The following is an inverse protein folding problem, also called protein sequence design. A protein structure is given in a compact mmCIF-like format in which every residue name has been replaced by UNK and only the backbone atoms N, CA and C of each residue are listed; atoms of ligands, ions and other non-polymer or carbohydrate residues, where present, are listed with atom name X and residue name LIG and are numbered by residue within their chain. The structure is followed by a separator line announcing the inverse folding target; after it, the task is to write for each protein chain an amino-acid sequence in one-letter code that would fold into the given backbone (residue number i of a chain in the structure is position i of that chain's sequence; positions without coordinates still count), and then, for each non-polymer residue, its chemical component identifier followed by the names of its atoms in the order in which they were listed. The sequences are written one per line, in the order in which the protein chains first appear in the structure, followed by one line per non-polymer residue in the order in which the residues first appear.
data_IF_697107180413
#
_entry.id   IF_697107180413
#
_cell.length_a   1.000
_cell.length_b   1.000
_cell.length_c   1.000
_cell.angle_alpha   90.00
_cell.angle_beta   90.00
_cell.angle_gamma   90.00
#
_symmetry.space_group_name_H-M   'P 1'
#
loop_
_entity.id
_entity.type
_entity.pdbx_description
1 polymer ?
#
# COMPACT_ATOMS: atom_id res chain seq x y z
N UNK A 1 -29.03 1.79 -28.87
CA UNK A 1 -28.52 0.70 -28.46
C UNK A 1 -27.39 0.54 -27.78
N UNK A 2 -27.32 -0.67 -26.93
CA UNK A 2 -26.96 -0.09 -25.10
C UNK A 2 -25.36 0.00 -25.12
N UNK A 3 -25.14 0.62 -24.12
CA UNK A 3 -24.30 1.26 -23.62
C UNK A 3 -23.46 0.00 -23.15
N UNK A 4 -21.86 0.44 -23.06
CA UNK A 4 -21.09 -0.91 -22.30
C UNK A 4 -21.08 -0.78 -21.32
N UNK A 5 -21.37 -1.39 -20.52
CA UNK A 5 -21.57 -1.93 -18.89
C UNK A 5 -20.19 -1.07 -17.92
N UNK A 6 -20.58 -0.24 -16.76
CA UNK A 6 -19.55 -0.34 -16.53
C UNK A 6 -18.72 -1.12 -15.34
N UNK A 7 -17.03 -0.59 -14.94
CA UNK A 7 -16.67 -2.04 -14.13
C UNK A 7 -17.70 -2.02 -12.91
N UNK A 8 -17.48 -3.84 -12.78
CA UNK A 8 -18.03 -4.03 -11.75
C UNK A 8 -17.36 -3.38 -10.15
N UNK A 9 -18.33 -2.57 -9.51
CA UNK A 9 -18.57 -1.75 -8.30
C UNK A 9 -17.59 -2.71 -6.74
N UNK A 10 -16.67 -2.04 -6.74
CA UNK A 10 -16.24 -2.80 -5.59
C UNK A 10 -17.03 -2.67 -4.44
N UNK A 11 -17.48 -2.31 -4.06
CA UNK A 11 -19.22 -2.61 -2.91
C UNK A 11 -19.91 -4.03 -3.15
N UNK A 12 -20.33 -3.84 -4.61
CA UNK A 12 -20.88 -5.33 -5.20
C UNK A 12 -20.48 -6.30 -5.34
N UNK A 13 -19.02 -6.50 -5.18
CA UNK A 13 -17.80 -7.38 -5.42
C UNK A 13 -18.04 -8.12 -3.83
N UNK A 14 -17.34 -6.55 -2.82
CA UNK A 14 -16.96 -7.05 -1.65
C UNK A 14 -18.49 -8.32 -1.19
N UNK A 15 -19.72 -7.65 -1.51
CA UNK A 15 -21.37 -8.24 -1.14
C UNK A 15 -21.19 -9.70 -1.56
N UNK A 16 -20.88 -10.00 -2.81
CA UNK A 16 -20.79 -11.12 -3.28
C UNK A 16 -20.05 -12.40 -2.57
N UNK A 17 -18.26 -11.33 -2.54
CA UNK A 17 -17.24 -12.33 -1.72
C UNK A 17 -17.66 -12.72 -0.47
N UNK A 18 -18.28 -12.16 0.42
CA UNK A 18 -18.83 -11.94 1.36
C UNK A 18 -20.38 -13.15 1.46
N UNK A 19 -20.56 -13.49 0.24
CA UNK A 19 -21.95 -14.11 0.63
C UNK A 19 -20.95 -15.82 0.38
N UNK A 20 -20.27 -15.58 -0.82
CA UNK A 20 -19.24 -16.54 -0.84
C UNK A 20 -18.73 -18.00 0.24
N UNK A 21 -17.93 -16.58 0.96
CA UNK A 21 -17.44 -16.62 2.27
C UNK A 21 -18.60 -17.51 3.41
N UNK A 22 -19.42 -17.25 3.44
CA UNK A 22 -20.61 -17.47 4.62
C UNK A 22 -21.18 -18.95 4.18
N UNK A 23 -21.29 -18.99 2.56
CA UNK A 23 -21.79 -20.39 2.50
C UNK A 23 -20.74 -21.93 1.88
N UNK A 24 -19.72 -20.87 1.73
CA UNK A 24 -18.43 -21.54 1.14
C UNK A 24 -18.27 -22.22 -0.59
N UNK A 25 -17.23 -22.56 -1.33
CA UNK A 25 -17.28 -23.10 -2.29
C UNK A 25 -18.67 -24.16 -2.61
N UNK A 26 -18.82 -25.06 -1.57
CA UNK A 26 -19.61 -26.05 -2.19
C UNK A 26 -20.93 -25.54 -2.49
N UNK A 27 -21.11 -24.40 -1.92
CA UNK A 27 -22.36 -23.59 -2.34
C UNK A 27 -22.43 -22.90 -2.90
N UNK A 28 -21.38 -22.39 -3.94
CA UNK A 28 -21.02 -21.26 -5.12
C UNK A 28 -22.64 -21.37 -5.98
N UNK A 29 -22.49 -22.46 -6.51
CA UNK A 29 -23.54 -22.48 -7.46
C UNK A 29 -24.76 -22.33 -7.47
N UNK A 30 -25.50 -22.26 -6.02
CA UNK A 30 -26.41 -21.36 -5.30
C UNK A 30 -26.35 -20.25 -5.00
N UNK A 31 -25.45 -19.24 -5.35
CA UNK A 31 -25.61 -18.05 -4.74
C UNK A 31 -25.94 -17.28 -6.42
N UNK A 32 -26.13 -15.77 -5.59
CA UNK A 32 -26.55 -14.82 -6.86
C UNK A 32 -25.48 -14.06 -7.11
N UNK A 33 -23.97 -14.38 -7.90
CA UNK A 33 -23.11 -13.93 -7.90
C UNK A 33 -23.02 -12.67 -9.12
N UNK A 34 -23.89 -11.85 -9.73
CA UNK A 34 -23.77 -11.10 -11.08
C UNK A 34 -22.18 -11.04 -11.27
N UNK A 35 -21.77 -10.14 -10.03
CA UNK A 35 -20.60 -9.31 -10.54
C UNK A 35 -19.36 -9.98 -10.80
N UNK A 36 -19.20 -11.07 -10.12
CA UNK A 36 -18.29 -12.80 -10.53
C UNK A 36 -18.78 -13.52 -11.51
N UNK A 37 -19.79 -13.81 -11.77
CA UNK A 37 -19.80 -14.51 -12.89
C UNK A 37 -19.95 -13.27 -14.56
N UNK A 38 -20.16 -12.38 -14.41
CA UNK A 38 -19.84 -11.25 -15.36
C UNK A 38 -18.68 -10.87 -15.55
N UNK A 39 -17.44 -11.34 -14.72
CA UNK A 39 -16.14 -10.93 -14.89
C UNK A 39 -15.72 -12.42 -15.76
N UNK A 40 -16.07 -13.90 -15.31
CA UNK A 40 -15.85 -14.79 -15.73
C UNK A 40 -16.75 -14.81 -17.41
N UNK A 41 -17.46 -14.23 -17.70
CA UNK A 41 -18.03 -14.58 -18.76
C UNK A 41 -17.35 -14.08 -20.08
N UNK A 42 -17.30 -12.24 -19.35
CA UNK A 42 -15.95 -11.42 -20.19
C UNK A 42 -14.69 -12.26 -20.57
N UNK A 43 -14.23 -12.92 -19.82
CA UNK A 43 -12.98 -13.51 -20.26
C UNK A 43 -13.11 -14.38 -21.68
N UNK A 44 -11.92 -14.33 -22.68
CA UNK A 44 -12.11 -14.32 -23.84
C UNK A 44 -11.59 -16.54 -23.81
N UNK A 45 -12.09 -16.78 -24.56
CA UNK A 45 -12.06 -18.14 -24.62
C UNK A 45 -10.76 -18.63 -25.48
N UNK A 46 -9.72 -18.84 -24.68
CA UNK A 46 -8.30 -19.09 -25.09
C UNK A 46 -7.20 -19.26 -24.59
N UNK A 47 -6.97 -19.24 -22.57
CA UNK A 47 -6.00 -19.51 -22.54
C UNK A 47 -5.98 -20.80 -21.66
N UNK A 48 -5.34 -21.46 -22.80
CA UNK A 48 -4.76 -23.20 -22.45
C UNK A 48 -5.93 -23.77 -21.55
N UNK A 49 -6.37 -25.15 -22.29
CA UNK A 49 -6.95 -25.86 -21.16
C UNK A 49 -8.37 -26.04 -20.56
N UNK A 50 -8.45 -26.96 -20.87
CA UNK A 50 -10.03 -27.89 -19.96
C UNK A 50 -10.99 -27.73 -19.07
N UNK A 51 -11.41 -26.69 -18.50
CA UNK A 51 -12.31 -26.28 -17.87
C UNK A 51 -13.16 -25.13 -17.95
N UNK A 52 -14.47 -25.14 -18.17
CA UNK A 52 -15.19 -23.85 -18.00
C UNK A 52 -15.04 -22.77 -17.04
N UNK A 53 -14.10 -21.56 -17.00
CA UNK A 53 -14.36 -20.62 -16.61
C UNK A 53 -15.28 -20.54 -15.26
N UNK A 54 -15.08 -20.68 -13.96
CA UNK A 54 -15.62 -20.88 -12.89
C UNK A 54 -15.41 -19.47 -12.54
N UNK A 55 -16.53 -18.97 -11.35
CA UNK A 55 -16.66 -17.92 -10.40
C UNK A 55 -15.48 -19.09 -9.08
N UNK A 56 -15.12 -20.01 -9.20
CA UNK A 56 -14.37 -20.59 -8.04
C UNK A 56 -13.30 -20.73 -8.56
N UNK A 57 -12.69 -20.90 -9.98
CA UNK A 57 -10.97 -20.45 -10.51
C UNK A 57 -11.01 -19.10 -10.69
N UNK A 58 -11.83 -18.14 -10.89
CA UNK A 58 -11.63 -16.79 -10.49
C UNK A 58 -11.09 -16.46 -9.07
N UNK A 59 -11.72 -16.89 -7.63
CA UNK A 59 -11.58 -16.75 -6.71
C UNK A 59 -10.12 -17.59 -6.65
N UNK A 60 -10.00 -18.51 -6.75
CA UNK A 60 -8.36 -18.97 -6.84
C UNK A 60 -7.29 -18.56 -7.43
N UNK A 61 -7.19 -18.21 -8.62
CA UNK A 61 -6.96 -17.40 -9.23
C UNK A 61 -6.26 -15.98 -8.57
N UNK A 62 -7.56 -14.89 -7.82
CA UNK A 62 -7.27 -14.03 -7.21
C UNK A 62 -6.54 -14.66 -6.07
N UNK A 63 -6.97 -15.06 -4.79
CA UNK A 63 -6.10 -15.52 -3.96
C UNK A 63 -4.40 -15.86 -4.49
N UNK A 64 -4.24 -16.65 -5.25
CA UNK A 64 -2.96 -16.93 -5.44
C UNK A 64 -2.33 -15.65 -6.25
N UNK A 65 -3.19 -15.03 -6.82
CA UNK A 65 -2.04 -13.65 -7.03
C UNK A 65 -2.24 -12.56 -5.50
N UNK A 66 -2.30 -12.67 -4.41
CA UNK A 66 -2.31 -12.51 -3.44
C UNK A 66 -0.72 -11.94 -3.00
N UNK A 67 -0.04 -12.48 -3.41
CA UNK A 67 1.38 -12.85 -3.07
C UNK A 67 2.20 -13.55 -1.83
N UNK A 68 1.57 -14.55 -1.54
CA UNK A 68 1.89 -15.46 -0.68
C UNK A 68 1.98 -15.02 1.34
N UNK A 69 2.52 -15.44 1.90
CA UNK A 69 2.18 -15.55 3.37
C UNK A 69 0.54 -15.29 4.12
N UNK A 70 1.21 -15.18 5.36
CA UNK A 70 -0.64 -15.27 6.08
C UNK A 70 -1.67 -14.40 5.69
N UNK A 71 -1.42 -13.62 4.54
CA UNK A 71 -2.35 -12.82 4.18
C UNK A 71 -3.17 -13.97 3.13
N UNK A 72 -2.23 -14.48 2.32
CA UNK A 72 -3.12 -15.25 1.44
C UNK A 72 -3.51 -17.09 1.88
N UNK A 73 -2.42 -17.31 2.57
CA UNK A 73 -3.21 -18.51 3.34
C UNK A 73 -4.66 -18.31 4.87
N UNK A 74 -4.82 -17.31 5.13
CA UNK A 74 -6.04 -16.70 6.01
C UNK A 74 -7.28 -16.86 4.40
N UNK A 75 -6.83 -15.83 3.39
CA UNK A 75 -7.78 -16.18 2.61
C UNK A 75 -8.29 -17.41 1.65
N UNK A 76 -7.31 -18.25 1.52
CA UNK A 76 -7.75 -19.92 1.30
C UNK A 76 -8.42 -20.60 2.41
N UNK A 77 -8.06 -19.71 3.07
CA UNK A 77 -8.62 -21.25 4.67
C UNK A 77 -10.41 -19.96 4.88
N UNK A 78 -10.51 -18.53 4.55
CA UNK A 78 -11.70 -18.16 4.86
C UNK A 78 -12.86 -18.45 3.76
N UNK A 79 -12.56 -18.71 2.61
CA UNK A 79 -12.69 -19.00 1.29
C UNK A 79 -13.29 -20.71 1.08
N UNK A 80 -12.18 -21.64 1.69
CA UNK A 80 -12.56 -22.76 2.00
C UNK A 80 -11.75 -23.82 0.28
N UNK A 81 -10.67 -22.57 0.05
CA UNK A 81 -9.88 -23.14 -0.86
C UNK A 81 -8.77 -23.56 -0.85
N UNK A 82 -8.08 -23.67 0.59
CA UNK A 82 -7.02 -24.65 0.90
C UNK A 82 -7.96 -26.13 0.95
N UNK A 83 -6.48 -26.81 0.98
CA UNK A 83 -6.59 -28.38 0.39
C UNK A 83 -6.78 -29.01 1.32
N UNK A 84 -8.54 -29.76 1.24
CA UNK A 84 -9.21 -30.85 2.46
C UNK A 84 -9.81 -29.24 3.11
N UNK A 85 -10.43 -28.09 2.78
CA UNK A 85 -10.91 -27.11 3.19
C UNK A 85 -12.35 -27.13 2.73
N UNK A 86 -12.85 -27.86 1.99
CA UNK A 86 -14.29 -27.34 0.74
C UNK A 86 -15.49 -27.34 1.13
N UNK A 87 -15.33 -28.24 2.39
CA UNK A 87 -16.86 -29.02 2.97
C UNK A 87 -16.44 -28.40 4.44
N UNK A 88 -15.66 -27.48 5.02
CA UNK A 88 -15.62 -27.02 6.44
C UNK A 88 -16.72 -25.68 6.82
N UNK A 89 -17.56 -25.95 7.69
CA UNK A 89 -18.42 -25.35 8.25
C UNK A 89 -17.60 -23.80 8.34
N UNK A 90 -18.40 -22.49 7.90
CA UNK A 90 -17.81 -21.32 7.70
C UNK A 90 -17.08 -20.79 9.31
N UNK A 91 -17.84 -21.69 10.19
CA UNK A 91 -17.25 -21.14 11.60
C UNK A 91 -15.57 -21.70 11.32
N UNK A 92 -15.58 -22.62 11.21
CA UNK A 92 -14.03 -23.34 11.53
C UNK A 92 -12.63 -23.05 9.93
N UNK A 93 -13.38 -22.69 9.71
CA UNK A 93 -12.98 -22.03 8.16
C UNK A 93 -12.29 -20.46 8.69
N UNK A 94 -13.27 -19.94 9.27
CA UNK A 94 -12.55 -18.70 10.25
C UNK A 94 -11.89 -18.59 11.16
N UNK A 95 -12.52 -19.66 11.81
CA UNK A 95 -11.04 -20.13 13.07
C UNK A 95 -9.85 -20.12 12.85
N UNK A 96 -9.73 -21.40 11.80
CA UNK A 96 -8.25 -21.58 11.24
C UNK A 96 -7.55 -20.19 10.43
N UNK A 97 -8.34 -19.63 9.69
CA UNK A 97 -8.17 -17.99 9.17
C UNK A 97 -7.54 -17.59 10.23
N UNK A 98 -8.16 -17.15 11.72
CA UNK A 98 -7.49 -16.46 12.63
C UNK A 98 -6.38 -17.01 13.18
N UNK A 99 -6.41 -18.23 12.98
CA UNK A 99 -5.18 -19.07 13.77
C UNK A 99 -3.79 -18.50 12.80
N UNK A 100 -4.24 -18.47 11.69
CA UNK A 100 -3.20 -17.80 10.47
C UNK A 100 -2.25 -17.00 11.00
N UNK A 101 -3.32 -16.00 11.35
CA UNK A 101 -2.97 -14.48 11.71
C UNK A 101 -2.35 -14.55 13.75
N UNK A 102 -2.90 -15.63 14.58
CA UNK A 102 -2.34 -15.62 15.45
C UNK A 102 -3.40 -14.60 16.09
N UNK A 103 -4.66 -14.18 16.33
CA UNK A 103 -5.89 -13.80 16.44
C UNK A 103 -7.15 -14.51 17.15
N UNK A 104 -7.79 -13.91 18.02
CA UNK A 104 -8.99 -14.61 18.41
C UNK A 104 -9.93 -14.55 16.92
N UNK A 105 -10.66 -15.57 17.36
CA UNK A 105 -11.79 -15.82 16.12
C UNK A 105 -13.01 -14.31 16.21
N UNK A 106 -13.06 -13.86 17.50
CA UNK A 106 -13.98 -12.52 17.16
C UNK A 106 -12.96 -11.36 16.59
N UNK A 107 -11.99 -11.59 17.04
CA UNK A 107 -11.05 -9.90 16.29
C UNK A 107 -10.74 -10.59 14.70
N UNK A 108 -10.78 -11.57 14.26
CA UNK A 108 -10.64 -11.91 12.98
C UNK A 108 -12.13 -11.36 11.93
N UNK A 109 -13.00 -11.80 12.96
CA UNK A 109 -14.78 -11.63 12.54
C UNK A 109 -14.50 -10.27 11.92
N UNK A 110 -14.29 -8.96 12.93
CA UNK A 110 -14.69 -7.88 13.52
C UNK A 110 -13.78 -6.71 12.37
N UNK A 111 -12.24 -7.53 11.95
CA UNK A 111 -11.35 -6.68 11.88
C UNK A 111 -10.65 -7.23 10.45
N UNK A 112 -10.27 -8.55 10.19
CA UNK A 112 -9.44 -9.14 9.76
C UNK A 112 -10.11 -10.26 9.01
N UNK A 113 -11.11 -10.18 8.81
CA UNK A 113 -11.89 -11.03 7.96
C UNK A 113 -12.13 -10.00 7.04
N UNK A 114 -12.71 -8.55 6.95
CA UNK A 114 -13.07 -7.84 6.48
C UNK A 114 -12.08 -7.14 5.12
N UNK A 115 -10.62 -6.96 5.85
CA UNK A 115 -9.48 -6.85 5.17
C UNK A 115 -8.96 -7.58 4.22
N UNK A 116 -9.12 -9.16 4.55
CA UNK A 116 -9.11 -10.58 3.99
C UNK A 116 -9.98 -10.32 2.54
N UNK A 117 -10.88 -10.29 2.74
CA UNK A 117 -12.23 -10.43 1.40
C UNK A 117 -11.67 -8.98 0.77
N UNK A 118 -11.50 -8.00 1.20
CA UNK A 118 -10.73 -6.46 0.35
C UNK A 118 -9.72 -6.76 -0.58
N UNK A 119 -8.71 -7.28 -0.08
CA UNK A 119 -7.47 -7.65 -0.79
C UNK A 119 -8.26 -8.87 -1.67
N UNK A 120 -9.22 -9.75 -1.49
CA UNK A 120 -9.47 -10.84 -2.72
C UNK A 120 -10.19 -9.87 -3.94
N UNK A 121 -10.88 -8.83 -3.26
CA UNK A 121 -11.79 -7.77 -4.60
C UNK A 121 -11.09 -7.12 -5.18
N UNK A 122 -10.03 -6.62 -4.17
CA UNK A 122 -8.94 -5.62 -5.48
C UNK A 122 -8.66 -6.68 -6.55
N UNK A 123 -8.31 -8.13 -6.31
CA UNK A 123 -7.25 -8.93 -7.09
C UNK A 123 -8.39 -9.21 -8.52
N UNK A 124 -9.99 -9.28 -7.60
CA UNK A 124 -10.87 -9.70 -8.69
C UNK A 124 -11.15 -8.47 -9.61
N UNK A 125 -11.05 -7.25 -8.94
CA UNK A 125 -10.74 -5.99 -10.13
C UNK A 125 -9.83 -6.07 -11.30
N UNK A 126 -8.78 -6.65 -10.71
CA UNK A 126 -7.35 -6.54 -11.65
C UNK A 126 -7.76 -7.67 -12.40
N UNK A 127 -7.47 -8.76 -12.33
CA UNK A 127 -8.61 -9.22 -13.18
C UNK A 127 -9.28 -9.38 -14.44
N UNK A 128 -10.14 -8.71 -14.01
CA UNK A 128 -11.43 -7.68 -14.73
C UNK A 128 -11.07 -6.41 -15.42
N UNK A 129 -9.78 -6.16 -15.11
CA UNK A 129 -9.71 -4.79 -15.79
C UNK A 129 -9.42 -5.32 -17.34
N UNK A 130 -9.79 -4.64 -18.63
CA UNK A 130 -9.29 -5.01 -19.83
C UNK A 130 -8.05 -4.71 -20.06
N UNK A 131 -6.70 -5.76 -20.75
CA UNK A 131 -6.08 -5.44 -21.00
C UNK A 131 -5.78 -4.00 -22.04
N UNK A 132 -5.26 -2.92 -20.88
CA UNK A 132 -4.78 -1.59 -21.86
C UNK A 132 -4.21 -1.85 -23.10
N UNK A 133 -4.93 -1.23 -23.86
CA UNK A 133 -4.58 -0.84 -25.09
C UNK A 133 -2.96 0.11 -25.22
N UNK A 134 -1.76 -0.90 -24.74
CA UNK A 134 -0.46 -0.15 -25.36
C UNK A 134 -0.05 -1.08 -25.98
N UNK A 135 -0.23 -1.18 -27.40
CA UNK A 135 0.15 -1.81 -28.68
C UNK A 135 1.89 -1.87 -28.46
N UNK A 136 1.73 -3.16 -27.44
CA UNK A 136 3.06 -3.40 -27.63
C UNK A 136 3.61 -5.22 -27.21
N UNK A 137 2.37 -5.71 -26.64
CA UNK A 137 2.34 -6.95 -26.20
C UNK A 137 1.33 -7.93 -27.12
N UNK A 138 1.03 -7.65 -28.15
CA UNK A 138 0.27 -8.56 -28.51
C UNK A 138 1.68 -9.27 -29.67
N UNK A 139 2.45 -8.93 -30.28
CA UNK A 139 3.81 -9.46 -31.03
C UNK A 139 4.97 -10.86 -30.45
N UNK A 140 4.67 -11.00 -28.77
CA UNK A 140 5.09 -11.99 -28.22
C UNK A 140 4.34 -13.13 -28.04
N UNK A 141 3.39 -13.58 -28.97
CA UNK A 141 2.05 -14.70 -28.46
C UNK A 141 2.24 -15.25 -30.54
N UNK A 142 3.47 -15.39 -31.18
CA UNK A 142 3.42 -16.65 -32.38
C UNK A 142 3.68 -17.57 -32.04
N UNK A 143 2.80 -18.58 -32.16
CA UNK A 143 3.60 -19.82 -32.10
C UNK A 143 3.67 -20.33 -33.61
N UNK A 144 5.14 -19.80 -33.70
CA UNK A 144 5.66 -20.91 -35.34
C UNK A 144 7.37 -21.51 -34.65
N UNK A 145 7.21 -23.22 -34.66
CA UNK A 145 8.62 -23.23 -34.50
C UNK A 145 9.39 -22.72 -35.89
N UNK A 146 10.21 -22.29 -35.43
CA UNK A 146 11.55 -22.22 -35.97
C UNK A 146 12.45 -21.25 -35.33
N UNK A 147 13.59 -21.36 -34.78
CA UNK A 147 14.94 -20.51 -34.72
C UNK A 147 15.13 -19.28 -33.80
N UNK A 148 14.50 -18.89 -33.17
CA UNK A 148 14.35 -17.43 -32.81
C UNK A 148 14.46 -16.98 -31.36
N UNK A 149 16.15 -16.40 -30.64
CA UNK A 149 16.36 -16.29 -29.70
C UNK A 149 15.27 -15.49 -28.65
N UNK A 150 14.84 -15.89 -27.93
CA UNK A 150 14.05 -15.34 -26.88
C UNK A 150 14.14 -14.20 -26.25
N UNK A 151 13.90 -12.89 -26.11
CA UNK A 151 14.09 -11.61 -25.45
C UNK A 151 13.66 -11.70 -23.80
N UNK A 152 14.37 -11.13 -23.47
CA UNK A 152 14.15 -11.75 -22.13
C UNK A 152 12.43 -10.69 -21.32
N UNK A 153 12.15 -11.57 -20.78
CA UNK A 153 11.22 -10.48 -20.16
C UNK A 153 11.48 -9.59 -19.34
N UNK A 154 11.00 -8.24 -19.61
CA UNK A 154 11.21 -7.16 -18.75
C UNK A 154 10.08 -7.26 -17.31
N UNK A 155 11.65 -7.16 -16.34
CA UNK A 155 10.60 -7.07 -14.88
C UNK A 155 9.87 -5.63 -14.76
N UNK A 156 8.92 -5.92 -13.89
CA UNK A 156 7.80 -4.46 -13.99
C UNK A 156 9.08 -3.36 -13.17
N UNK A 157 8.68 -2.01 -13.20
CA UNK A 157 9.80 -0.92 -12.94
C UNK A 157 9.43 -0.68 -11.82
N UNK A 158 10.79 -0.89 -10.51
CA UNK A 158 10.38 -0.04 -9.30
C UNK A 158 10.14 0.92 -8.83
N UNK A 159 10.21 2.29 -10.51
CA UNK A 159 9.97 3.07 -9.76
C UNK A 159 8.63 3.97 -11.29
N UNK A 160 7.62 4.69 -10.63
CA UNK A 160 7.06 5.45 -11.89
C UNK A 160 6.77 7.21 -11.48
N UNK A 161 6.92 7.62 -13.06
CA UNK A 161 6.87 8.91 -12.51
C UNK A 161 5.31 9.28 -13.67
N UNK A 162 4.26 9.86 -12.30
CA UNK A 162 3.47 11.08 -12.86
C UNK A 162 3.60 12.00 -13.24
N UNK A 163 2.39 13.05 -14.10
CA UNK A 163 2.08 14.04 -14.14
C UNK A 163 0.80 14.88 -13.78
N UNK A 164 0.27 14.64 -12.73
CA UNK A 164 -1.11 15.28 -12.54
C UNK A 164 -1.11 16.76 -12.64
N UNK A 165 -2.32 17.10 -13.44
CA UNK A 165 -2.83 18.25 -13.48
C UNK A 165 -3.37 19.15 -11.67
N UNK A 166 -2.55 19.66 -11.12
CA UNK A 166 -2.90 20.60 -9.75
C UNK A 166 -2.99 21.53 -10.22
N UNK A 167 -4.11 22.38 -10.14
CA UNK A 167 -4.25 23.65 -10.02
C UNK A 167 -3.71 24.32 -11.90
N UNK A 168 -4.15 23.81 -12.76
CA UNK A 168 -3.67 24.43 -14.16
C UNK A 168 -2.17 23.74 -14.27
N UNK A 169 -1.35 23.14 -13.38
CA UNK A 169 0.16 22.92 -13.89
C UNK A 169 0.47 21.31 -13.62
N UNK A 170 0.81 20.72 -14.19
CA UNK A 170 1.60 20.09 -14.06
C UNK A 170 2.86 19.55 -13.55
N UNK A 171 2.37 19.17 -12.30
CA UNK A 171 3.69 18.52 -11.32
C UNK A 171 4.21 16.92 -11.68
N UNK A 172 5.70 17.15 -11.15
CA UNK A 172 5.91 15.55 -11.38
C UNK A 172 6.27 14.81 -9.93
N UNK A 173 4.85 13.91 -10.17
CA UNK A 173 5.32 13.17 -9.06
C UNK A 173 5.90 12.07 -9.11
N UNK A 174 7.17 11.18 -8.12
CA UNK A 174 7.95 9.70 -8.45
C UNK A 174 7.12 8.89 -7.48
N UNK A 175 6.27 7.81 -7.95
CA UNK A 175 6.12 6.42 -7.26
C UNK A 175 7.35 5.65 -6.78
N UNK A 176 7.96 4.81 -6.09
CA UNK A 176 8.48 4.58 -5.43
C UNK A 176 7.91 3.11 -4.91
N UNK A 177 8.36 1.84 -5.50
CA UNK A 177 7.39 0.68 -5.44
C UNK A 177 8.63 -0.45 -5.33
N UNK A 178 9.14 -0.26 -3.73
CA UNK A 178 10.43 -0.71 -3.18
C UNK A 178 10.25 -0.96 -1.31
N UNK A 179 10.94 -1.34 -0.98
CA UNK A 179 11.23 -0.74 0.86
C UNK A 179 11.72 0.38 1.18
N UNK A 180 11.20 0.88 1.99
CA UNK A 180 11.65 2.50 2.16
C UNK A 180 13.21 2.53 2.76
N UNK A 181 14.04 1.69 3.11
CA UNK A 181 15.31 1.40 2.64
C UNK A 181 16.28 1.34 1.60
N UNK A 182 15.54 1.25 0.37
CA UNK A 182 16.02 1.51 -0.86
C UNK A 182 15.97 2.84 -1.62
N UNK A 183 15.12 3.36 -0.93
CA UNK A 183 15.06 4.94 -1.56
C UNK A 183 16.74 5.05 -1.86
N UNK A 184 16.70 6.38 -2.74
CA UNK A 184 17.86 7.01 -2.83
C UNK A 184 17.08 8.28 -3.20
N UNK A 185 18.47 9.62 -3.26
CA UNK A 185 18.55 11.31 -3.42
C UNK A 185 17.35 11.55 -3.53
N UNK A 186 16.52 11.58 -2.62
CA UNK A 186 15.38 12.15 -1.66
C UNK A 186 16.13 12.99 -0.38
N UNK A 187 15.92 14.16 -0.66
CA UNK A 187 16.53 14.41 0.83
C UNK A 187 15.81 14.59 1.98
N UNK A 188 14.15 14.33 1.84
CA UNK A 188 13.51 13.98 3.19
C UNK A 188 12.51 12.74 3.21
N UNK A 189 12.51 12.24 4.21
CA UNK A 189 11.60 11.39 4.42
C UNK A 189 10.80 11.28 5.27
N UNK A 190 9.38 10.98 5.34
CA UNK A 190 8.41 11.21 6.28
C UNK A 190 8.03 9.90 6.85
N UNK A 191 8.46 9.52 8.17
CA UNK A 191 8.62 8.31 9.52
C UNK A 191 7.20 8.59 9.87
N UNK A 192 6.46 7.26 9.76
CA UNK A 192 5.02 7.55 10.80
C UNK A 192 5.22 6.94 11.83
N UNK A 193 5.10 7.87 13.17
CA UNK A 193 5.47 7.79 14.10
C UNK A 193 4.51 7.63 15.30
N UNK A 194 4.20 6.93 16.67
CA UNK A 194 3.32 7.46 17.79
C UNK A 194 3.58 8.28 18.26
N UNK A 195 2.63 8.96 18.88
CA UNK A 195 2.58 10.35 19.64
C UNK A 195 3.58 10.50 20.78
N UNK A 196 4.33 9.07 21.30
CA UNK A 196 5.47 9.27 22.15
C UNK A 196 6.96 8.91 21.72
N UNK A 197 6.66 9.30 20.13
CA UNK A 197 8.14 9.24 19.58
C UNK A 197 8.94 7.86 19.82
N UNK A 198 7.88 6.56 20.41
CA UNK A 198 9.11 5.38 20.43
C UNK A 198 9.16 4.86 19.24
N UNK A 199 10.45 4.74 18.69
CA UNK A 199 10.50 3.63 17.23
C UNK A 199 10.21 2.36 17.75
N UNK A 200 9.59 1.82 16.75
CA UNK A 200 9.46 0.03 17.06
C UNK A 200 11.05 -0.26 17.22
N UNK A 201 10.87 -1.93 17.39
CA UNK A 201 11.95 -2.21 17.71
C UNK A 201 12.47 -2.79 16.15
N UNK A 202 13.66 -3.12 16.06
CA UNK A 202 14.70 -2.51 14.64
C UNK A 202 14.36 -3.81 13.49
N UNK A 203 14.32 -5.12 14.12
CA UNK A 203 13.18 -6.25 13.12
C UNK A 203 12.03 -6.41 12.92
N UNK A 204 11.30 -5.15 13.19
CA UNK A 204 10.12 -5.14 12.82
C UNK A 204 9.71 -4.54 11.60
N UNK A 205 8.47 -4.84 10.90
CA UNK A 205 8.65 -4.30 9.16
C UNK A 205 7.77 -3.15 9.32
N UNK A 206 7.54 -2.32 9.69
CA UNK A 206 7.18 -1.13 9.66
C UNK A 206 7.87 0.13 8.76
N UNK A 207 7.52 1.05 8.48
CA UNK A 207 8.11 2.00 7.47
C UNK A 207 9.52 2.25 8.63
N UNK A 208 8.77 3.19 9.72
CA UNK A 208 9.48 3.53 10.56
C UNK A 208 10.99 2.45 11.56
N UNK A 209 10.94 1.38 11.43
CA UNK A 209 11.33 -0.26 12.16
C UNK A 209 12.66 -0.02 10.73
N UNK A 210 12.13 -0.11 10.00
CA UNK A 210 12.89 -0.03 8.16
C UNK A 210 13.86 1.23 8.38
N UNK A 211 12.97 2.70 8.50
CA UNK A 211 14.02 3.35 8.86
C UNK A 211 15.39 3.55 9.55
N UNK A 212 15.04 3.53 10.99
CA UNK A 212 15.55 2.85 12.41
C UNK A 212 16.94 2.43 11.41
N UNK A 213 16.04 0.84 11.40
CA UNK A 213 17.47 -0.17 10.71
C UNK A 213 18.45 0.60 9.68
N UNK A 214 17.63 0.91 8.67
CA UNK A 214 18.82 1.38 8.02
C UNK A 214 19.39 2.93 8.16
N UNK A 215 19.04 3.80 8.57
CA UNK A 215 19.55 4.31 9.13
C UNK A 215 21.17 4.65 10.78
N UNK A 216 20.66 3.18 10.89
CA UNK A 216 21.62 2.76 12.30
C UNK A 216 23.17 2.45 11.12
N UNK A 217 24.39 3.06 11.90
CA UNK A 217 25.79 2.27 11.70
C UNK A 217 26.08 0.75 11.88
N UNK A 218 25.91 -0.07 11.09
CA UNK A 218 26.93 -1.51 11.75
C UNK A 218 27.95 -1.98 11.16
N UNK A 219 28.70 -2.29 11.93
CA UNK A 219 30.04 -3.21 11.92
C UNK A 219 29.89 -4.20 10.85
N UNK A 220 31.77 -4.32 10.03
CA UNK A 220 31.07 -5.09 8.97
C UNK A 220 30.53 -6.58 8.77
N UNK A 221 30.19 -7.12 10.23
CA UNK A 221 29.64 -8.50 10.51
C UNK A 221 28.02 -8.14 10.56
N UNK A 222 27.66 -6.64 10.44
CA UNK A 222 26.62 -6.51 10.30
C UNK A 222 25.99 -6.21 11.80
N UNK A 223 26.58 -6.28 12.83
CA UNK A 223 26.34 -5.71 14.56
C UNK A 223 25.90 -4.51 14.44
N UNK A 224 25.13 -4.28 15.65
CA UNK A 224 24.57 -3.09 15.28
C UNK A 224 25.76 -1.78 16.00
N UNK A 225 26.43 -0.73 15.51
CA UNK A 225 27.00 0.24 16.67
C UNK A 225 26.94 1.48 16.92
N UNK A 226 25.98 2.02 16.54
CA UNK A 226 25.20 3.24 16.78
C UNK A 226 23.73 3.42 16.42
N UNK A 227 22.96 3.59 16.68
CA UNK A 227 21.41 3.89 16.33
C UNK A 227 21.15 5.30 16.57
N UNK A 228 21.59 6.28 15.49
CA UNK A 228 21.36 7.34 15.72
C UNK A 228 20.08 7.36 15.38
N UNK A 229 18.88 7.27 14.63
CA UNK A 229 17.68 7.75 14.39
C UNK A 229 16.87 7.20 15.73
N UNK A 230 17.38 6.61 16.63
CA UNK A 230 16.57 6.47 17.72
C UNK A 230 17.44 7.32 19.08
N UNK A 231 18.45 7.36 19.02
CA UNK A 231 19.36 8.29 20.02
C UNK A 231 18.99 10.45 19.92
N UNK A 232 18.87 10.81 18.07
CA UNK A 232 18.39 11.77 18.26
C UNK A 232 16.94 11.76 18.08
N UNK A 233 16.32 10.70 17.85
CA UNK A 233 14.64 11.06 18.12
C UNK A 233 14.63 10.96 19.61
N UNK A 234 15.16 10.03 20.64
CA UNK A 234 14.97 10.38 21.89
C UNK A 234 15.57 11.58 22.34
N UNK A 235 16.80 12.33 21.90
CA UNK A 235 17.14 13.83 22.38
C UNK A 235 16.27 14.41 21.58
N UNK A 236 16.17 15.23 20.63
CA UNK A 236 14.66 15.68 20.18
C UNK A 236 13.36 15.64 21.24
N UNK A 237 13.07 14.53 21.54
CA UNK A 237 11.90 14.77 22.49
C UNK A 237 12.02 14.93 23.85
N UNK A 238 13.48 14.72 24.05
CA UNK A 238 13.54 15.14 26.03
C UNK A 238 13.94 17.11 25.91
N UNK A 239 14.60 17.48 24.47
CA UNK A 239 14.28 18.36 24.20
C UNK A 239 13.28 20.13 24.52
N UNK A 240 12.08 18.51 23.92
CA UNK A 240 10.70 19.38 23.55
C UNK A 240 10.11 19.29 25.09
N UNK A 241 10.38 18.32 26.13
CA UNK A 241 9.53 17.92 27.14
C UNK A 241 8.51 17.02 27.15
N UNK A 242 8.79 15.96 26.55
CA UNK A 242 7.95 14.63 25.84
C UNK A 242 8.62 13.60 26.51
N UNK A 243 9.46 13.39 27.22
CA UNK A 243 9.74 12.48 27.81
C UNK A 243 8.23 11.76 28.32
N UNK A 244 7.82 10.12 28.87
CA UNK A 244 6.93 9.86 29.44
C UNK A 244 5.86 10.15 28.79
N UNK A 245 5.33 11.59 27.91
CA UNK A 245 4.68 12.06 27.16
C UNK A 245 4.14 12.16 26.06
N UNK A 246 2.66 11.69 25.70
CA UNK A 246 2.16 12.18 24.24
C UNK A 246 2.57 13.34 23.85
N UNK A 247 2.88 13.91 22.75
CA UNK A 247 3.33 14.49 21.68
C UNK A 247 1.60 14.85 20.98
N UNK A 248 1.06 16.46 21.08
CA UNK A 248 -0.04 16.45 20.09
C UNK A 248 0.11 15.71 18.64
N UNK A 249 -1.07 15.08 18.23
CA UNK A 249 -1.24 14.22 17.15
C UNK A 249 -1.13 15.28 15.68
N UNK A 250 -0.16 14.68 15.01
CA UNK A 250 0.33 16.00 13.97
C UNK A 250 1.79 17.00 14.12
N UNK A 251 2.41 16.68 15.32
CA UNK A 251 3.89 17.01 15.17
C UNK A 251 4.58 16.31 14.60
N UNK A 252 5.78 17.00 14.48
CA UNK A 252 6.43 16.51 13.27
C UNK A 252 7.99 16.77 13.80
N UNK A 253 8.83 15.54 14.12
CA UNK A 253 9.88 15.95 14.87
C UNK A 253 11.46 15.46 13.65
N UNK A 254 11.81 16.06 13.37
CA UNK A 254 13.05 15.87 12.11
C UNK A 254 14.31 15.62 13.03
N UNK A 255 15.07 14.35 12.55
CA UNK A 255 16.55 13.87 12.64
C UNK A 255 16.96 13.72 11.46
N UNK A 256 18.63 13.42 11.53
CA UNK A 256 19.28 12.84 10.67
C UNK A 256 18.67 11.67 9.87
N UNK A 257 19.31 11.24 8.43
CA UNK A 257 19.43 10.35 8.24
C UNK A 257 20.08 8.91 8.79
N UNK A 258 21.04 9.49 9.79
CA UNK A 258 22.03 8.37 9.32
C UNK A 258 22.75 7.97 8.86
N UNK A 259 23.15 6.98 8.54
CA UNK A 259 23.63 5.90 7.46
C UNK A 259 23.28 5.86 6.08
N UNK A 260 21.56 6.54 5.93
CA UNK A 260 21.09 6.83 5.06
C UNK A 260 21.58 7.77 4.05
N UNK A 261 22.45 8.28 4.69
CA UNK A 261 22.98 10.08 4.45
C UNK A 261 23.75 9.63 3.43
N UNK A 262 24.48 7.85 2.93
CA UNK A 262 25.20 7.42 2.07
C UNK A 262 24.22 7.39 0.99
N UNK A 263 22.87 7.46 0.87
CA UNK A 263 21.86 7.30 0.31
C UNK A 263 21.60 8.42 -0.70
N UNK A 264 21.87 9.75 -0.49
CA UNK A 264 21.29 10.95 -0.60
C UNK A 264 19.94 11.13 0.66
N UNK A 265 19.98 10.25 1.45
CA UNK A 265 18.87 11.11 2.04
C UNK A 265 19.24 11.71 3.38
N UNK A 266 18.88 13.27 3.50
CA UNK A 266 19.47 14.22 4.21
C UNK A 266 18.68 13.92 5.81
N UNK A 267 17.53 14.08 6.07
CA UNK A 267 16.71 14.10 6.99
C UNK A 267 15.73 13.48 6.76
N UNK A 268 14.73 12.15 7.97
CA UNK A 268 13.81 11.68 8.55
C UNK A 268 13.42 12.73 9.63
N UNK A 269 11.81 12.71 8.99
CA UNK A 269 10.86 13.56 9.59
C UNK A 269 9.53 12.77 10.07
N UNK A 270 9.71 12.69 11.96
CA UNK A 270 8.94 11.76 12.67
C UNK A 270 7.61 12.47 12.59
N UNK A 271 6.83 11.83 11.91
CA UNK A 271 5.39 12.46 11.86
C UNK A 271 4.49 11.34 12.90
N UNK A 272 4.03 12.57 14.36
CA UNK A 272 2.66 11.93 15.11
C UNK A 272 1.79 11.71 14.69
N UNK A 273 1.05 10.55 13.82
CA UNK A 273 0.14 10.16 13.30
C UNK A 273 -0.31 8.79 13.94
N UNK A 274 0.55 7.99 15.07
CA UNK A 274 0.02 7.22 15.21
C UNK A 274 -0.51 7.20 16.94
N UNK A 275 -1.79 7.11 17.18
CA UNK A 275 -2.02 6.67 19.04
C UNK A 275 -1.74 5.75 19.23
N UNK A 276 -1.34 5.33 20.32
CA UNK A 276 -1.29 3.52 20.41
C UNK A 276 -2.36 3.38 21.27
N UNK A 277 -2.95 2.18 20.72
CA UNK A 277 -4.19 1.79 21.87
C UNK A 277 -3.27 0.90 23.17
N UNK A 278 -4.02 1.05 23.99
CA UNK A 278 -3.43 0.50 25.21
C UNK A 278 -4.15 -1.02 25.39
N UNK A 279 -2.71 -1.88 25.66
CA UNK A 279 -2.82 -3.30 25.26
C UNK A 279 -3.08 -4.00 24.35
N UNK A 280 -2.38 -3.36 23.42
CA UNK A 280 -2.29 -4.00 21.78
C UNK A 280 -1.45 -3.91 21.32
N UNK A 281 -0.65 -4.31 20.09
CA UNK A 281 0.40 -4.03 19.09
C UNK A 281 -0.58 -2.86 17.90
N UNK A 282 -1.07 -2.23 18.54
CA UNK A 282 -2.24 -1.60 17.28
C UNK A 282 -1.95 -0.23 17.37
N UNK A 283 -2.79 0.68 16.36
CA UNK A 283 -2.44 2.28 16.72
C UNK A 283 -3.59 2.64 16.21
N UNK A 284 -4.51 4.05 16.72
CA UNK A 284 -5.50 4.85 15.99
C UNK A 284 -5.33 5.70 15.63
N UNK A 285 -5.12 5.94 13.80
CA UNK A 285 -4.64 6.95 12.97
C UNK A 285 -6.03 7.29 12.64
N UNK A 286 -6.58 9.29 13.05
CA UNK A 286 -7.21 9.51 11.67
C UNK A 286 -6.87 10.09 11.00
N UNK A 287 -7.84 10.90 9.60
CA UNK A 287 -7.55 11.31 8.49
C UNK A 287 -6.57 12.21 8.78
N UNK A 288 -7.70 13.10 9.30
CA UNK A 288 -7.39 14.65 9.89
C UNK A 288 -5.80 14.65 10.37
N UNK A 289 -5.13 13.85 11.10
CA UNK A 289 -4.19 14.03 11.82
C UNK A 289 -3.14 13.63 10.78
N UNK A 290 -3.23 12.53 9.69
CA UNK A 290 -2.42 12.46 8.39
C UNK A 290 -2.40 14.04 7.35
N UNK A 291 -3.48 14.48 7.42
CA UNK A 291 -3.47 15.51 6.48
C UNK A 291 -2.82 16.83 7.39
N UNK A 292 -2.78 16.92 8.45
CA UNK A 292 -2.10 18.03 9.83
C UNK A 292 -0.47 17.62 9.43
N UNK A 293 -0.20 16.14 9.77
CA UNK A 293 1.08 15.90 9.64
C UNK A 293 1.68 16.25 8.56
N UNK A 294 1.34 15.78 7.55
CA UNK A 294 1.97 16.44 5.83
C UNK A 294 2.08 17.89 6.10
N UNK A 295 0.93 18.20 6.23
CA UNK A 295 1.22 19.93 6.51
C UNK A 295 2.28 20.62 7.54
N UNK A 296 2.36 19.78 8.12
CA UNK A 296 3.59 19.73 9.18
C UNK A 296 5.16 19.57 8.73
N UNK A 297 5.22 18.49 8.21
CA UNK A 297 5.96 17.96 7.49
C UNK A 297 6.81 18.99 6.11
N UNK A 298 5.98 19.59 5.19
CA UNK A 298 6.43 20.77 4.20
C UNK A 298 6.43 21.77 4.76
N UNK A 299 5.96 22.50 5.64
CA UNK A 299 6.39 23.72 7.08
C UNK A 299 7.30 23.85 7.75
N UNK A 300 7.67 22.57 8.36
CA UNK A 300 9.29 22.06 8.21
C UNK A 300 10.37 21.86 7.39
N UNK A 301 9.96 21.22 6.08
CA UNK A 301 10.75 21.07 4.92
C UNK A 301 11.00 23.12 4.78
N UNK A 302 10.18 23.50 4.41
CA UNK A 302 10.12 24.85 4.10
C UNK A 302 11.31 26.02 5.20
N UNK A 303 11.20 25.17 6.40
CA UNK A 303 11.89 26.42 7.52
C UNK A 303 13.42 25.94 7.58
N UNK A 304 13.63 24.27 6.99
CA UNK A 304 14.97 23.63 6.97
C UNK A 304 15.70 23.97 5.74
N UNK A 305 14.63 24.19 4.60
CA UNK A 305 15.58 24.01 3.03
C UNK A 305 16.41 24.86 3.11
N UNK A 306 16.21 26.54 3.58
CA UNK A 306 17.36 27.52 3.10
C UNK A 306 18.53 27.51 3.56
N UNK A 307 18.85 26.50 4.95
CA UNK A 307 19.83 26.82 5.86
C UNK A 307 20.04 25.13 5.45
N UNK A 308 20.31 24.73 4.27
CA UNK A 308 21.00 23.54 3.96
C UNK A 308 21.80 23.62 2.47
N UNK A 309 23.09 23.29 2.48
CA UNK A 309 23.57 23.38 1.19
C UNK A 309 24.29 21.83 0.26
N UNK A 310 23.83 21.46 -0.29
CA UNK A 310 22.26 22.36 -1.47
C UNK A 310 20.82 22.41 -0.30
N UNK A 311 19.97 23.18 -0.79
CA UNK A 311 18.88 23.39 -0.19
C UNK A 311 18.31 22.15 -0.70
N UNK A 312 17.02 21.81 0.42
CA UNK A 312 16.12 20.42 0.26
C UNK A 312 15.15 20.73 -0.43
N UNK A 313 15.08 19.92 -0.95
CA UNK A 313 13.97 19.92 -2.56
C UNK A 313 13.06 19.17 -2.59
N UNK A 314 13.34 17.53 -1.93
CA UNK A 314 12.45 16.57 -2.21
C UNK A 314 11.83 16.45 -0.97
N UNK A 315 10.77 15.32 -1.07
CA UNK A 315 9.94 15.03 0.01
C UNK A 315 9.18 13.76 -0.25
N UNK A 316 9.46 12.64 0.30
CA UNK A 316 8.76 11.18 0.35
C UNK A 316 8.04 10.76 1.01
N UNK A 317 6.65 10.61 0.69
CA UNK A 317 5.60 10.28 1.66
C UNK A 317 5.34 8.71 1.66
N UNK A 318 5.30 8.20 2.32
CA UNK A 318 4.68 6.57 2.65
C UNK A 318 3.19 6.89 2.94
N UNK A 319 2.24 5.79 2.56
CA UNK A 319 0.95 6.02 3.26
C UNK A 319 0.68 5.50 4.65
N UNK A 320 0.47 7.32 5.11
CA UNK A 320 0.39 7.43 6.43
C UNK A 320 -1.03 6.38 6.76
N UNK A 321 -0.22 5.81 8.15
CA UNK A 321 -1.41 5.18 8.50
C UNK A 321 -2.25 3.96 8.16
N UNK A 322 -1.90 3.58 7.29
CA UNK A 322 -2.10 2.31 6.08
C UNK A 322 -1.75 1.10 6.67
N UNK A 323 -1.04 0.81 7.98
CA UNK A 323 -0.57 -0.29 8.70
C UNK A 323 -1.47 -0.47 9.45
N UNK A 324 -0.45 -0.68 10.41
CA UNK A 324 -1.17 -0.90 12.02
C UNK A 324 -1.96 -0.01 12.32
N UNK A 325 -2.19 1.53 11.57
CA UNK A 325 -3.31 2.73 12.35
C UNK A 325 -4.31 2.28 11.63
N UNK A 326 -4.86 1.18 10.66
CA UNK A 326 -6.47 0.79 10.24
C UNK A 326 -6.80 1.39 9.23
N UNK A 327 -6.35 2.77 8.71
CA UNK A 327 -6.73 2.98 7.23
C UNK A 327 -6.42 1.84 6.29
N UNK A 328 -7.18 2.59 5.13
CA UNK A 328 -7.32 2.05 3.91
C UNK A 328 -5.96 2.42 3.20
N UNK A 329 -5.23 1.93 2.13
CA UNK A 329 -4.39 3.08 1.06
C UNK A 329 -5.16 4.15 0.45
N UNK A 330 -6.68 3.51 0.46
CA UNK A 330 -7.80 5.19 -0.15
C UNK A 330 -7.41 5.68 0.51
N UNK A 331 -7.91 5.81 2.14
CA UNK A 331 -8.30 6.64 2.76
C UNK A 331 -7.13 7.28 3.63
N UNK A 332 -5.63 6.46 3.14
CA UNK A 332 -4.42 7.19 4.17
C UNK A 332 -3.92 8.75 2.81
N UNK A 333 -4.39 8.10 1.02
CA UNK A 333 -4.03 9.14 0.22
C UNK A 333 -5.09 10.09 -0.05
N UNK A 334 -6.55 9.90 0.29
CA UNK A 334 -7.70 10.76 -0.03
C UNK A 334 -6.96 12.04 1.50
N UNK A 335 -6.32 11.11 2.09
CA UNK A 335 -6.09 12.34 3.52
C UNK A 335 -4.66 12.99 3.39
N UNK A 336 -3.77 12.45 2.87
CA UNK A 336 -2.97 13.00 2.47
C UNK A 336 -2.25 13.82 1.58
N UNK A 337 -3.22 13.82 0.47
CA UNK A 337 -2.97 14.34 -0.63
C UNK A 337 -3.50 16.23 -0.68
N UNK A 338 -4.69 16.27 -0.15
CA UNK A 338 -5.21 17.41 -0.18
C UNK A 338 -4.16 18.79 0.61
N UNK A 339 -3.33 18.02 1.22
CA UNK A 339 -2.16 19.14 2.04
C UNK A 339 -0.58 19.17 0.66
N UNK A 340 -0.75 17.98 0.07
CA UNK A 340 0.32 17.54 -0.61
C UNK A 340 -0.23 19.05 -1.76
N UNK A 341 -1.37 18.98 -2.39
CA UNK A 341 -1.88 19.58 -3.35
C UNK A 341 -1.74 21.20 -2.84
N UNK A 342 -2.54 21.52 -1.39
CA UNK A 342 -2.45 22.82 -1.23
C UNK A 342 -1.12 23.42 -1.34
N UNK A 343 0.50 23.14 -1.16
CA UNK A 343 1.80 22.97 -0.82
C UNK A 343 1.76 23.33 -2.47
N UNK A 344 1.32 22.80 -3.58
CA UNK A 344 1.94 22.73 -4.99
C UNK A 344 0.89 23.87 -5.11
N UNK A 345 0.14 24.07 -5.10
CA UNK A 345 -1.01 24.94 -5.01
C UNK A 345 -0.35 26.31 -4.82
N UNK A 346 0.85 26.43 -3.88
CA UNK A 346 1.15 27.74 -3.67
C UNK A 346 2.33 27.96 -4.44
N UNK A 347 3.05 27.11 -5.40
CA UNK A 347 3.78 27.21 -6.24
C UNK A 347 4.83 26.59 -5.43
N UNK A 348 4.73 26.36 -4.63
CA UNK A 348 6.28 25.04 -3.68
C UNK A 348 6.82 24.32 -5.22
N UNK A 349 8.64 24.44 -4.79
CA UNK A 349 9.38 24.17 -6.24
C UNK A 349 9.89 22.84 -5.63
N UNK A 350 8.91 21.74 -4.85
CA UNK A 350 9.15 21.26 -3.69
C UNK A 350 8.66 19.31 -5.18
N UNK A 351 10.24 18.44 -4.96
CA UNK A 351 10.05 17.40 -5.62
C UNK A 351 9.04 16.14 -4.84
N UNK A 352 7.67 16.15 -5.20
CA UNK A 352 7.08 14.83 -4.45
C UNK A 352 6.97 13.24 -4.65
N UNK A 353 7.42 12.93 -3.77
CA UNK A 353 7.90 11.46 -4.28
C UNK A 353 6.43 10.65 -3.14
N UNK A 354 6.42 9.27 -3.11
CA UNK A 354 5.12 8.46 -2.75
C UNK A 354 6.26 6.96 -2.68
N UNK A 355 6.57 6.26 -1.46
CA UNK A 355 6.78 5.22 -1.30
C UNK A 355 5.77 3.79 -0.76
N UNK A 356 6.05 3.26 -1.94
CA UNK A 356 4.71 1.92 -1.59
C UNK A 356 5.30 0.33 -1.29
N UNK A 357 4.61 -0.39 -1.08
CA UNK A 357 5.11 -1.98 -0.87
C UNK A 357 4.12 -2.55 -1.90
N UNK A 358 4.89 -2.30 -3.08
CA UNK A 358 3.99 -3.62 -4.28
C UNK A 358 3.26 -2.89 -5.36
N UNK A 359 3.06 -3.18 -6.66
CA UNK A 359 2.56 -2.59 -7.54
C UNK A 359 1.10 -2.51 -7.56
N UNK A 360 0.05 -2.73 -6.72
CA UNK A 360 -1.38 -2.54 -6.74
C UNK A 360 -1.52 -1.40 -5.60
N UNK A 361 -0.70 -0.70 -4.51
CA UNK A 361 -0.42 0.28 -4.38
C UNK A 361 -0.36 1.31 -4.57
N UNK A 362 0.52 0.86 -6.11
CA UNK A 362 1.55 1.94 -7.34
C UNK A 362 0.12 2.34 -7.88
N UNK A 363 -0.67 1.10 -8.52
CA UNK A 363 -1.76 1.64 -9.41
C UNK A 363 -2.68 2.01 -8.72
N UNK A 364 -2.72 2.02 -7.29
CA UNK A 364 -3.87 3.24 -6.76
C UNK A 364 -3.61 4.66 -6.63
N UNK A 365 -2.30 4.78 -6.55
CA UNK A 365 -1.85 6.07 -6.24
C UNK A 365 -1.68 6.97 -8.07
N UNK A 366 -1.35 5.83 -8.52
CA UNK A 366 -1.68 6.44 -10.27
C UNK A 366 -2.84 6.60 -10.56
N UNK A 367 -4.00 5.45 -10.48
CA UNK A 367 -5.30 6.35 -10.89
C UNK A 367 -5.95 7.22 -9.94
N UNK A 368 -5.77 7.79 -9.06
CA UNK A 368 -6.26 8.62 -7.99
C UNK A 368 -5.36 10.28 -8.61
N UNK A 369 -4.27 9.70 -8.71
CA UNK A 369 -3.67 10.89 -9.48
C UNK A 369 -3.98 11.22 -11.14
N UNK A 370 -4.33 10.17 -12.02
CA UNK A 370 -4.53 10.37 -13.08
C UNK A 370 -6.34 11.22 -13.48
N UNK A 371 -6.90 11.20 -11.89
CA UNK A 371 -8.36 12.27 -11.92
C UNK A 371 -9.37 11.22 -13.06
N UNK A 372 -10.52 11.87 -12.95
CA UNK A 372 -11.67 10.76 -13.52
C UNK A 372 -11.11 11.58 -15.28
N UNK A 373 -11.27 10.59 -16.35
CA UNK A 373 -10.68 10.85 -17.94
C UNK A 373 -11.94 11.97 -18.20
N UNK A 374 -11.59 13.22 -18.98
CA UNK A 374 -12.34 14.33 -19.13
C UNK A 374 -13.58 13.58 -19.58
N UNK A 375 -14.93 13.85 -19.42
CA UNK A 375 -16.33 13.52 -20.00
C UNK A 375 -16.23 14.68 -20.69
N UNK A 376 -15.58 14.72 -22.22
CA UNK A 376 -15.71 15.48 -23.07
C UNK A 376 -17.30 15.69 -23.73
N UNK A 377 -18.11 16.33 -22.73
CA UNK A 377 -19.87 16.73 -23.00
C UNK A 377 -19.52 17.35 -24.43
N UNK A 378 -19.90 16.59 -25.79
CA UNK A 378 -20.06 17.90 -26.80
C UNK A 378 -21.44 16.98 -27.09
#
# INVERSE_FOLDING_TARGET
MAHPFPLPDYGALLAEVRMVRRAGVVGLRSLPTPGLSGIVERRPPGALQAHPATVEELLRTAVSGIGGGTLQTAAEYSLGLAGGTRDWPAADRRRRAAQVYGVSVERFRKHHELMVLGQIVERILLIAAPPTTGTALADRLGTGEEGGRAAPSELAPSHRTLTPLVHGRHVTVTVHIHSVDLLRDVDVVVSPSNTYFVLPAPFKSSVAATLRRAGARKDPTGGLVEDCVHDELRGWAARNGMPGRAALPGTVAPTSAGALGEQGLRRIYHAAVAVPRPDSNDYDVRPAVVTRSVAAAFALLARESAGEDPPLLSICLPLLGSGRGGLTPLESFGALWPAVEAELARGAPWEIHFVVRGHAHADLVERLLAGPAERTYR
#
